data_IF_495805736309
#
_entry.id   IF_495805736309
#
_cell.length_a   1.000
_cell.length_b   1.000
_cell.length_c   1.000
_cell.angle_alpha   90.00
_cell.angle_beta   90.00
_cell.angle_gamma   90.00
#
_symmetry.space_group_name_H-M   'P 1'
#
loop_
_entity.id
_entity.type
_entity.pdbx_description
1 polymer ?
#
# COMPACT_ATOMS: atom_id res chain seq x y z
N UNK A 1 21.54 -45.39 3.25
CA UNK A 1 21.26 -45.91 4.20
C UNK A 1 21.50 -44.92 5.50
N UNK A 2 20.90 -44.18 6.03
CA UNK A 2 21.36 -43.15 7.08
C UNK A 2 20.08 -43.48 8.47
N UNK A 3 21.06 -44.30 9.48
CA UNK A 3 20.38 -44.69 10.82
C UNK A 3 20.06 -43.37 11.56
N UNK A 4 17.92 -43.13 11.70
CA UNK A 4 18.03 -41.75 12.89
C UNK A 4 17.38 -42.92 13.57
N UNK A 5 18.52 -43.28 14.50
CA UNK A 5 18.64 -43.12 15.83
C UNK A 5 17.40 -42.51 16.87
N UNK A 6 16.43 -42.53 17.00
CA UNK A 6 15.78 -41.47 17.83
C UNK A 6 15.89 -42.17 19.54
N UNK A 7 17.12 -40.92 20.07
CA UNK A 7 17.35 -41.41 21.64
C UNK A 7 16.29 -41.08 22.85
N UNK A 8 15.70 -42.09 23.19
CA UNK A 8 14.45 -41.43 24.68
C UNK A 8 14.82 -41.43 25.74
N UNK A 9 14.58 -40.61 26.56
CA UNK A 9 15.35 -39.78 27.52
C UNK A 9 14.74 -40.66 28.57
N UNK A 10 15.27 -41.79 28.80
CA UNK A 10 14.67 -43.09 29.98
C UNK A 10 14.15 -42.61 31.67
N UNK A 11 15.09 -41.46 31.76
CA UNK A 11 15.15 -41.35 33.12
C UNK A 11 14.71 -40.13 33.72
N UNK A 12 14.11 -38.95 32.99
CA UNK A 12 14.00 -37.32 33.26
C UNK A 12 12.54 -37.16 33.38
N UNK A 13 11.39 -38.44 32.58
CA UNK A 13 10.18 -37.59 32.52
C UNK A 13 9.88 -36.81 31.30
N UNK A 14 11.26 -36.71 30.59
CA UNK A 14 11.11 -36.07 29.32
C UNK A 14 11.36 -36.83 28.16
N UNK A 15 9.84 -36.97 26.96
CA UNK A 15 10.56 -37.98 26.22
C UNK A 15 10.59 -36.75 24.59
N UNK A 16 12.24 -36.49 24.83
CA UNK A 16 12.47 -35.42 23.64
C UNK A 16 13.50 -36.40 22.66
N UNK A 17 12.84 -36.14 21.34
CA UNK A 17 13.75 -36.48 20.10
C UNK A 17 14.39 -35.32 19.75
N UNK A 18 15.86 -35.34 20.14
CA UNK A 18 16.34 -34.31 19.36
C UNK A 18 17.14 -35.13 17.96
N UNK A 19 16.37 -34.50 16.55
CA UNK A 19 17.43 -34.93 15.49
C UNK A 19 18.41 -34.34 15.60
N UNK A 20 19.90 -34.47 15.70
CA UNK A 20 21.28 -34.30 15.47
C UNK A 20 21.17 -33.83 13.85
N UNK A 21 21.30 -32.81 13.61
CA UNK A 21 21.58 -32.34 11.78
C UNK A 21 23.09 -32.15 11.42
N UNK A 22 23.39 -32.48 10.53
CA UNK A 22 24.64 -32.87 9.74
C UNK A 22 25.25 -31.27 10.40
N UNK A 23 26.11 -31.90 11.42
CA UNK A 23 27.35 -30.84 11.48
C UNK A 23 28.34 -31.19 12.67
N UNK A 24 28.82 -30.58 13.24
CA UNK A 24 30.00 -30.85 14.04
C UNK A 24 28.65 -31.21 15.30
N UNK A 25 28.95 -31.92 16.13
CA UNK A 25 28.09 -32.36 17.43
C UNK A 25 27.26 -32.23 18.68
N UNK A 26 28.46 -31.16 18.50
CA UNK A 26 28.29 -29.77 19.21
C UNK A 26 27.46 -28.48 18.88
N UNK A 27 27.55 -28.35 17.52
CA UNK A 27 26.36 -26.89 17.04
C UNK A 27 25.39 -27.74 16.55
N UNK A 28 25.41 -29.29 16.38
CA UNK A 28 23.83 -29.95 16.47
C UNK A 28 23.05 -29.80 17.21
N UNK A 29 23.62 -30.25 18.80
CA UNK A 29 23.03 -30.08 19.68
C UNK A 29 22.50 -28.75 20.50
N UNK A 30 23.57 -28.21 20.15
CA UNK A 30 23.21 -26.09 20.42
C UNK A 30 21.42 -26.12 19.74
N UNK A 31 21.55 -26.16 18.23
CA UNK A 31 20.31 -26.26 17.32
C UNK A 31 19.08 -26.69 17.81
N UNK A 32 19.23 -28.08 17.76
CA UNK A 32 18.27 -29.06 18.61
C UNK A 32 17.31 -28.49 19.85
N UNK A 33 18.45 -28.30 20.68
CA UNK A 33 17.60 -27.38 22.11
C UNK A 33 17.18 -26.55 21.65
N UNK A 34 18.12 -25.10 20.67
CA UNK A 34 17.04 -23.98 20.74
C UNK A 34 16.11 -24.06 19.70
N UNK A 35 16.07 -24.82 19.01
CA UNK A 35 14.79 -25.40 18.28
C UNK A 35 13.71 -26.13 19.42
N UNK A 36 14.22 -26.83 20.26
CA UNK A 36 12.78 -27.44 21.37
C UNK A 36 12.49 -26.73 22.15
N UNK A 37 13.54 -25.45 22.26
CA UNK A 37 12.94 -24.27 23.66
C UNK A 37 12.00 -23.54 22.77
N UNK A 38 12.26 -23.07 21.65
CA UNK A 38 11.45 -22.19 20.76
C UNK A 38 10.50 -22.72 20.16
N UNK A 39 10.10 -24.14 19.93
CA UNK A 39 9.02 -24.64 19.87
C UNK A 39 7.94 -25.55 20.85
N UNK A 40 8.20 -24.65 22.47
CA UNK A 40 7.55 -24.98 23.16
C UNK A 40 7.50 -26.33 24.16
N UNK A 41 8.50 -27.75 23.44
CA UNK A 41 9.22 -28.64 23.87
C UNK A 41 9.64 -28.90 25.36
N UNK A 42 10.42 -28.02 25.39
CA UNK A 42 10.86 -27.38 26.62
C UNK A 42 10.82 -25.89 27.06
N UNK A 43 9.58 -26.11 27.59
CA UNK A 43 9.32 -24.72 28.51
C UNK A 43 10.07 -24.31 29.41
N UNK A 44 10.09 -22.73 29.49
CA UNK A 44 10.90 -22.70 30.80
C UNK A 44 10.24 -23.08 31.84
N UNK A 45 11.89 -23.13 32.86
CA UNK A 45 11.85 -23.72 34.41
C UNK A 45 11.90 -25.34 33.95
N UNK A 46 11.51 -25.98 32.92
CA UNK A 46 12.21 -26.98 32.58
C UNK A 46 13.67 -27.71 32.93
N UNK A 47 13.89 -28.57 33.65
CA UNK A 47 15.34 -29.18 34.15
C UNK A 47 16.10 -29.78 33.18
N UNK A 48 16.97 -29.56 32.41
CA UNK A 48 17.80 -30.44 31.58
C UNK A 48 18.98 -31.62 32.65
N UNK A 49 19.08 -32.38 31.87
CA UNK A 49 19.59 -33.62 31.92
C UNK A 49 21.10 -33.37 32.58
N UNK A 50 21.49 -33.74 33.98
CA UNK A 50 22.98 -33.36 34.33
C UNK A 50 24.23 -34.12 32.92
N UNK A 51 25.16 -33.31 32.58
CA UNK A 51 26.26 -33.02 31.42
C UNK A 51 26.46 -34.43 31.09
N UNK A 52 26.47 -35.34 32.47
CA UNK A 52 27.21 -36.49 31.98
C UNK A 52 26.08 -37.58 31.67
N UNK A 53 25.12 -37.78 31.68
CA UNK A 53 23.68 -38.18 31.30
C UNK A 53 23.52 -38.12 29.89
N UNK A 54 23.30 -37.12 29.66
CA UNK A 54 22.94 -36.63 28.81
C UNK A 54 24.06 -36.96 27.17
N UNK A 55 25.56 -36.95 28.08
CA UNK A 55 26.40 -37.45 27.05
C UNK A 55 26.45 -38.99 26.84
N UNK A 56 26.05 -39.30 27.67
CA UNK A 56 25.96 -41.03 27.67
C UNK A 56 24.82 -41.28 26.71
N UNK A 57 23.34 -40.66 26.83
CA UNK A 57 22.35 -41.36 26.52
C UNK A 57 22.33 -40.87 24.56
N UNK A 58 22.87 -39.87 24.44
CA UNK A 58 23.16 -39.59 22.73
C UNK A 58 24.74 -39.81 22.33
N UNK A 59 25.44 -40.71 23.01
CA UNK A 59 26.48 -41.14 22.28
C UNK A 59 27.64 -40.20 22.24
N UNK A 60 27.59 -39.36 23.11
CA UNK A 60 28.41 -37.81 22.56
C UNK A 60 29.33 -37.88 24.04
N UNK A 61 30.60 -37.13 22.92
CA UNK A 61 31.83 -36.92 24.69
C UNK A 61 30.84 -35.47 25.61
N UNK A 62 31.11 -35.71 27.10
CA UNK A 62 30.47 -34.57 27.98
C UNK A 62 31.22 -33.39 27.24
N UNK A 63 32.60 -33.24 27.02
CA UNK A 63 32.82 -31.88 26.18
C UNK A 63 31.77 -31.39 26.11
N UNK A 64 31.23 -31.85 25.15
CA UNK A 64 30.27 -31.68 23.84
C UNK A 64 28.96 -30.86 24.66
N UNK A 65 28.65 -31.90 25.50
CA UNK A 65 27.19 -31.40 26.04
C UNK A 65 28.01 -30.00 27.03
N UNK A 66 28.41 -29.87 27.41
CA UNK A 66 29.19 -28.84 28.58
C UNK A 66 29.28 -27.80 28.09
N UNK A 67 29.98 -27.78 26.45
CA UNK A 67 30.38 -26.53 25.54
C UNK A 67 28.85 -26.21 24.79
N UNK A 68 27.79 -26.98 24.52
CA UNK A 68 26.78 -26.81 24.34
C UNK A 68 25.67 -25.96 25.22
N UNK A 69 26.10 -26.52 26.48
CA UNK A 69 25.20 -25.66 27.71
C UNK A 69 25.84 -24.73 27.96
N UNK A 70 26.72 -24.35 28.14
CA UNK A 70 27.82 -23.44 28.23
C UNK A 70 27.37 -22.09 27.30
N UNK A 71 27.59 -22.12 25.94
CA UNK A 71 26.87 -21.60 25.31
C UNK A 71 25.51 -21.07 25.50
N UNK A 72 24.88 -22.35 25.22
CA UNK A 72 23.73 -21.81 25.46
C UNK A 72 23.29 -21.28 26.79
N UNK A 73 23.96 -21.29 27.52
CA UNK A 73 23.90 -20.27 29.03
C UNK A 73 24.19 -19.16 28.70
N UNK A 74 25.30 -18.72 28.14
CA UNK A 74 25.60 -17.28 27.31
C UNK A 74 24.93 -16.80 26.34
N UNK A 75 23.78 -16.94 25.54
CA UNK A 75 23.21 -16.93 25.15
C UNK A 75 21.42 -16.54 25.51
N UNK A 76 21.76 -16.94 26.80
CA UNK A 76 20.35 -16.50 28.21
C UNK A 76 19.51 -18.03 27.62
N UNK A 77 19.41 -18.52 27.07
CA UNK A 77 18.15 -20.09 26.80
C UNK A 77 18.68 -20.62 27.87
N UNK A 78 19.33 -20.65 29.13
CA UNK A 78 19.59 -21.61 29.92
C UNK A 78 20.16 -20.86 30.77
N UNK A 79 20.05 -21.44 32.33
CA UNK A 79 20.89 -20.78 33.33
C UNK A 79 21.27 -22.04 34.13
N UNK A 80 22.39 -21.82 34.95
CA UNK A 80 22.56 -23.04 35.98
C UNK A 80 21.80 -22.34 37.28
N UNK A 81 21.40 -23.32 38.12
CA UNK A 81 20.71 -23.04 39.43
C UNK A 81 21.54 -23.76 40.17
N UNK A 82 22.34 -23.46 41.69
CA UNK A 82 22.77 -23.91 42.46
C UNK A 82 22.26 -25.11 42.69
N UNK A 83 22.73 -26.44 42.73
CA UNK A 83 22.31 -27.58 43.56
C UNK A 83 21.31 -28.50 42.95
N UNK A 84 20.49 -27.69 41.57
CA UNK A 84 19.40 -28.32 41.01
C UNK A 84 19.68 -28.47 39.41
N UNK A 85 20.92 -28.39 39.06
CA UNK A 85 21.44 -28.54 37.46
C UNK A 85 21.17 -27.40 36.63
N UNK A 86 21.19 -27.91 35.15
CA UNK A 86 20.48 -26.50 34.78
C UNK A 86 18.96 -26.36 33.82
N UNK A 87 18.90 -25.08 34.15
CA UNK A 87 17.09 -25.07 33.98
C UNK A 87 16.89 -24.25 32.57
N UNK A 88 16.19 -24.36 31.73
CA UNK A 88 15.45 -23.06 30.66
C UNK A 88 15.33 -21.72 31.45
N UNK A 89 15.66 -21.06 30.77
CA UNK A 89 15.26 -19.67 30.86
C UNK A 89 15.01 -18.84 30.29
N UNK A 90 15.06 -18.93 28.88
CA UNK A 90 14.05 -18.38 27.83
C UNK A 90 12.41 -19.08 28.00
N UNK A 91 11.52 -17.78 27.82
CA UNK A 91 10.26 -18.37 27.83
C UNK A 91 10.00 -17.86 26.55
N UNK A 92 9.77 -19.10 25.40
CA UNK A 92 9.50 -18.95 24.37
C UNK A 92 7.54 -18.30 23.97
N UNK A 93 7.22 -17.53 25.11
CA UNK A 93 5.99 -16.74 25.33
C UNK A 93 5.04 -17.50 24.68
N UNK A 94 3.74 -17.88 24.45
CA UNK A 94 2.91 -18.06 23.44
C UNK A 94 3.34 -16.54 22.36
N UNK A 95 3.99 -17.00 21.15
CA UNK A 95 3.84 -16.59 19.75
C UNK A 95 2.39 -16.29 20.15
N UNK A 96 1.36 -15.09 20.44
CA UNK A 96 0.10 -14.74 19.68
C UNK A 96 0.24 -14.67 18.39
N UNK A 97 0.35 -15.52 17.75
CA UNK A 97 -0.34 -15.84 16.59
C UNK A 97 -1.84 -15.12 16.60
N UNK A 98 -1.41 -13.93 16.22
CA UNK A 98 -2.70 -13.38 15.62
C UNK A 98 -3.06 -13.85 15.10
N UNK A 99 -4.68 -14.49 15.25
CA UNK A 99 -5.19 -15.21 14.29
C UNK A 99 -5.21 -14.32 13.19
N UNK A 100 -4.46 -15.33 11.66
CA UNK A 100 -4.51 -14.48 10.45
C UNK A 100 -6.17 -14.75 10.14
N UNK A 101 -7.02 -13.94 9.96
CA UNK A 101 -8.08 -13.71 9.81
C UNK A 101 -7.89 -14.89 7.67
N UNK A 102 -8.35 -15.68 8.06
CA UNK A 102 -8.83 -16.86 6.64
C UNK A 102 -8.87 -15.35 5.53
N UNK A 103 -7.63 -15.01 4.55
CA UNK A 103 -7.62 -14.43 3.50
C UNK A 103 -9.12 -15.00 2.49
N UNK A 104 -10.57 -14.57 2.38
CA UNK A 104 -11.40 -15.17 1.61
C UNK A 104 -10.80 -15.03 0.29
N UNK A 105 -10.29 -16.03 -0.48
CA UNK A 105 -10.32 -15.94 -1.74
C UNK A 105 -11.47 -15.71 -2.69
N UNK A 106 -11.43 -14.66 -3.55
CA UNK A 106 -12.40 -14.97 -4.09
C UNK A 106 -11.92 -15.18 -5.26
N UNK A 107 -12.94 -15.30 -6.87
CA UNK A 107 -12.61 -15.64 -7.91
C UNK A 107 -12.51 -14.55 -8.98
N UNK A 108 -13.38 -13.54 -8.61
CA UNK A 108 -13.01 -12.21 -9.19
C UNK A 108 -12.66 -10.99 -8.23
N UNK A 109 -11.80 -10.57 -8.35
CA UNK A 109 -11.86 -8.93 -7.79
C UNK A 109 -12.12 -7.56 -8.85
N UNK A 110 -13.51 -7.15 -8.17
CA UNK A 110 -13.57 -5.87 -8.26
C UNK A 110 -13.57 -4.75 -7.35
N UNK A 111 -12.60 -5.03 -6.41
CA UNK A 111 -12.65 -3.66 -5.70
C UNK A 111 -11.22 -2.62 -6.19
N UNK A 112 -11.73 -1.18 -5.79
CA UNK A 112 -11.62 -0.21 -6.44
C UNK A 112 -9.80 -0.17 -5.93
N UNK A 113 -9.72 0.64 -7.03
CA UNK A 113 -8.06 1.21 -6.77
C UNK A 113 -6.75 0.33 -7.20
N UNK A 114 -6.69 -0.73 -7.66
CA UNK A 114 -6.10 -1.56 -8.05
C UNK A 114 -5.91 -1.63 -9.37
N UNK A 115 -4.86 -2.11 -10.26
CA UNK A 115 -4.33 -1.32 -11.78
C UNK A 115 -4.43 -3.11 -11.84
N UNK A 116 -4.52 -3.43 -13.10
CA UNK A 116 -3.95 -4.97 -13.61
C UNK A 116 -2.98 -5.62 -13.50
N UNK A 117 -2.12 -6.12 -12.43
CA UNK A 117 -0.92 -6.51 -11.90
C UNK A 117 -0.31 -7.31 -12.63
N UNK A 118 -1.58 -8.33 -14.35
CA UNK A 118 -0.89 -9.39 -14.84
C UNK A 118 -0.26 -8.55 -16.53
N UNK A 119 -0.64 -7.14 -16.32
CA UNK A 119 -0.15 -6.23 -17.25
C UNK A 119 0.53 -5.41 -17.07
N UNK A 120 1.84 -5.70 -15.95
CA UNK A 120 2.96 -4.76 -15.60
C UNK A 120 3.75 -5.31 -16.83
N UNK A 121 4.26 -4.72 -17.07
CA UNK A 121 5.38 -4.43 -18.37
C UNK A 121 7.15 -5.28 -18.35
N UNK A 122 6.32 -6.31 -17.68
CA UNK A 122 7.82 -6.84 -17.16
C UNK A 122 9.07 -7.23 -17.96
N UNK A 123 8.86 -7.22 -19.38
CA UNK A 123 10.25 -7.03 -20.47
C UNK A 123 10.48 -5.76 -20.89
N UNK A 124 9.69 -4.69 -20.74
CA UNK A 124 10.10 -3.50 -20.88
C UNK A 124 10.96 -3.11 -19.25
N UNK A 125 10.26 -3.09 -18.37
CA UNK A 125 10.76 -3.04 -17.33
C UNK A 125 12.07 -3.34 -17.13
N UNK A 126 12.38 -5.03 -17.16
CA UNK A 126 13.76 -5.36 -17.23
C UNK A 126 14.64 -4.72 -18.37
N UNK A 127 14.18 -4.73 -19.31
CA UNK A 127 15.17 -3.73 -20.02
C UNK A 127 15.77 -2.28 -19.62
N UNK A 128 14.53 -1.92 -19.06
CA UNK A 128 15.09 -0.50 -18.70
C UNK A 128 15.88 -0.46 -17.34
N UNK A 129 15.86 -1.52 -16.35
CA UNK A 129 17.01 -1.68 -15.68
C UNK A 129 18.03 -2.16 -16.07
N UNK A 130 17.94 -3.20 -16.85
CA UNK A 130 19.56 -3.40 -17.13
C UNK A 130 20.37 -1.87 -17.78
N UNK A 131 19.81 -1.34 -18.51
CA UNK A 131 20.20 -0.06 -19.09
C UNK A 131 20.89 0.57 -17.90
N UNK A 132 19.71 1.14 -16.98
CA UNK A 132 20.01 2.14 -16.00
C UNK A 132 21.30 1.42 -15.33
N UNK A 133 21.42 -0.12 -14.92
CA UNK A 133 22.15 -0.76 -14.14
C UNK A 133 23.57 0.00 -15.06
N UNK A 134 24.01 -0.80 -15.92
CA UNK A 134 25.01 -0.62 -16.90
C UNK A 134 26.00 0.47 -17.11
N UNK A 135 25.05 1.79 -17.03
CA UNK A 135 25.20 3.05 -16.77
C UNK A 135 25.48 3.76 -15.27
N UNK A 136 24.55 3.39 -14.45
CA UNK A 136 25.03 3.54 -13.13
C UNK A 136 26.61 3.80 -12.18
N UNK A 137 26.63 5.18 -12.27
CA UNK A 137 28.14 5.41 -11.58
C UNK A 137 28.15 4.83 -10.01
N UNK A 138 29.12 4.05 -9.19
CA UNK A 138 29.27 3.38 -7.92
C UNK A 138 28.15 4.35 -7.06
N UNK A 139 28.33 5.79 -7.48
CA UNK A 139 27.43 6.87 -6.16
C UNK A 139 26.03 6.32 -6.08
N UNK A 140 25.51 5.50 -7.20
CA UNK A 140 24.06 5.38 -7.77
C UNK A 140 23.82 4.35 -6.45
N UNK A 141 24.86 3.90 -5.93
CA UNK A 141 24.68 2.77 -4.92
C UNK A 141 25.04 3.02 -3.20
N UNK A 142 25.54 4.22 -3.18
CA UNK A 142 25.66 4.76 -2.14
C UNK A 142 24.22 5.92 -1.48
N UNK A 143 24.73 6.31 -0.56
CA UNK A 143 23.46 6.95 0.60
C UNK A 143 23.64 8.69 -0.43
N UNK A 144 22.07 8.80 -1.18
CA UNK A 144 21.51 9.43 -2.14
C UNK A 144 20.96 11.17 -1.24
N UNK A 145 21.17 11.93 -2.44
CA UNK A 145 19.85 12.75 -2.07
C UNK A 145 18.41 12.53 -1.10
N UNK A 146 17.59 13.08 -0.53
CA UNK A 146 16.59 12.92 0.11
C UNK A 146 15.44 12.73 -0.83
N UNK A 147 15.22 14.13 -1.70
CA UNK A 147 14.65 14.12 -2.79
C UNK A 147 14.60 13.41 -3.89
N UNK A 148 15.60 12.09 -3.76
CA UNK A 148 15.81 10.96 -4.97
C UNK A 148 16.42 11.12 -5.87
N UNK A 149 16.60 10.30 -6.41
CA UNK A 149 17.75 10.48 -8.21
C UNK A 149 17.82 11.44 -8.33
N UNK A 150 18.79 12.19 -9.18
CA UNK A 150 18.39 13.27 -9.90
C UNK A 150 18.07 12.77 -11.51
N UNK A 151 18.48 11.33 -11.81
CA UNK A 151 18.21 11.19 -13.44
C UNK A 151 16.54 11.01 -13.52
N UNK A 152 16.20 10.49 -12.16
CA UNK A 152 14.51 10.56 -11.93
C UNK A 152 13.65 11.89 -12.01
N UNK A 153 14.17 12.67 -10.75
CA UNK A 153 13.18 13.79 -10.74
C UNK A 153 13.66 14.80 -11.68
N UNK A 154 15.08 14.47 -12.79
CA UNK A 154 14.98 15.46 -14.11
C UNK A 154 13.42 14.71 -15.22
N UNK A 155 13.64 13.59 -15.10
CA UNK A 155 12.75 12.75 -16.14
C UNK A 155 11.43 13.21 -15.76
N UNK A 156 11.08 12.91 -14.69
CA UNK A 156 9.53 13.01 -14.35
C UNK A 156 8.98 14.36 -14.27
N UNK A 157 9.94 15.81 -13.79
CA UNK A 157 9.70 16.71 -13.97
C UNK A 157 9.36 17.00 -15.44
N UNK A 158 10.34 16.76 -16.70
CA UNK A 158 9.91 16.57 -18.24
C UNK A 158 8.84 15.94 -18.42
N UNK A 159 8.41 14.82 -18.18
CA UNK A 159 6.96 13.89 -18.10
C UNK A 159 5.37 15.02 -17.39
N UNK A 160 5.95 15.35 -16.35
CA UNK A 160 4.78 16.25 -15.60
C UNK A 160 4.79 17.25 -16.43
N UNK A 161 5.68 18.28 -17.00
CA UNK A 161 5.18 19.18 -17.55
C UNK A 161 4.88 19.16 -18.93
N UNK A 162 5.25 18.12 -19.70
CA UNK A 162 4.65 17.62 -21.25
C UNK A 162 3.40 17.23 -21.22
N UNK A 163 3.27 15.67 -20.24
CA UNK A 163 2.32 14.70 -20.64
C UNK A 163 0.98 15.41 -19.16
N UNK A 164 1.34 16.29 -18.30
CA UNK A 164 0.06 16.62 -17.29
C UNK A 164 0.18 18.01 -17.14
N UNK A 165 1.20 18.98 -17.77
CA UNK A 165 1.26 20.58 -17.77
C UNK A 165 1.51 21.27 -16.12
N UNK A 166 2.19 20.51 -15.68
CA UNK A 166 2.79 21.20 -14.12
C UNK A 166 3.57 21.97 -14.62
N UNK A 167 3.90 23.20 -13.95
CA UNK A 167 4.89 23.84 -13.65
C UNK A 167 5.41 24.04 -12.62
N UNK A 168 7.13 23.02 -12.79
CA UNK A 168 7.82 22.20 -11.82
C UNK A 168 9.60 22.38 -12.89
N UNK A 169 10.52 22.40 -11.59
CA UNK A 169 11.82 22.34 -12.09
C UNK A 169 11.88 20.65 -11.79
N UNK A 170 13.08 20.46 -11.59
CA UNK A 170 13.81 18.70 -11.34
C UNK A 170 14.00 19.25 -9.27
N UNK A 171 14.22 20.21 -9.25
CA UNK A 171 14.26 20.45 -7.72
C UNK A 171 13.13 20.70 -6.79
N UNK A 172 12.20 21.00 -7.07
CA UNK A 172 10.85 20.87 -6.69
C UNK A 172 10.51 19.35 -6.56
N UNK A 173 10.98 18.65 -7.41
CA UNK A 173 10.35 17.05 -7.17
C UNK A 173 11.04 16.40 -6.12
N UNK A 174 10.11 15.77 -5.61
CA UNK A 174 10.90 14.97 -4.23
C UNK A 174 9.94 13.32 -4.37
N UNK A 175 11.09 12.59 -4.33
CA UNK A 175 10.38 10.34 -4.66
C UNK A 175 10.01 10.21 -3.32
N UNK A 176 8.95 9.44 -3.57
CA UNK A 176 8.39 8.87 -2.64
C UNK A 176 7.54 7.38 -2.74
N UNK A 177 8.21 7.08 -1.69
CA UNK A 177 7.66 5.34 -1.65
C UNK A 177 6.53 4.89 -2.12
N UNK A 178 5.33 6.38 -3.02
CA UNK A 178 3.53 6.08 -2.66
C UNK A 178 3.38 7.12 -2.17
N UNK A 179 1.91 7.31 -2.15
CA UNK A 179 0.66 8.48 -1.62
C UNK A 179 0.76 8.20 -0.24
N UNK A 180 0.77 7.33 0.75
CA UNK A 180 0.83 6.90 1.99
C UNK A 180 1.89 7.89 2.96
N UNK A 181 3.35 7.86 2.11
CA UNK A 181 4.33 8.29 2.67
C UNK A 181 4.57 9.79 1.90
N UNK A 182 3.68 10.58 0.71
CA UNK A 182 3.69 11.56 0.52
C UNK A 182 2.75 12.21 1.22
N UNK A 183 1.55 11.77 1.60
CA UNK A 183 0.67 12.49 2.77
C UNK A 183 1.50 12.59 3.91
N UNK A 184 2.17 11.57 4.51
CA UNK A 184 2.68 12.02 6.07
C UNK A 184 3.83 12.68 6.15
N UNK A 185 4.50 12.98 4.80
CA UNK A 185 5.84 13.68 5.00
C UNK A 185 5.08 15.15 4.74
N UNK A 186 3.99 15.38 3.96
CA UNK A 186 3.56 16.95 4.05
C UNK A 186 3.11 17.34 5.41
N UNK A 187 2.20 16.53 6.07
CA UNK A 187 1.23 16.42 7.05
C UNK A 187 2.13 16.42 8.28
N UNK A 188 3.10 16.31 8.50
CA UNK A 188 4.50 16.10 9.56
C UNK A 188 5.21 17.83 8.92
N UNK A 189 5.45 17.71 7.74
CA UNK A 189 6.23 19.27 7.60
C UNK A 189 5.22 20.48 7.92
N UNK A 190 4.25 20.56 8.38
CA UNK A 190 3.05 21.53 8.42
C UNK A 190 2.61 21.83 10.05
N UNK A 191 2.73 20.01 10.35
CA UNK A 191 1.84 19.91 11.97
C UNK A 191 2.70 21.10 13.04
N UNK A 192 2.00 21.00 14.06
CA UNK A 192 0.71 20.88 13.88
C UNK A 192 -0.12 22.20 13.37
N UNK A 193 -1.16 21.71 12.79
CA UNK A 193 -2.16 22.87 12.05
C UNK A 193 -3.53 22.16 11.68
N UNK A 194 -4.59 22.53 11.43
CA UNK A 194 -6.03 22.21 10.63
C UNK A 194 -5.69 21.96 9.01
N UNK A 195 -6.34 21.09 9.00
CA UNK A 195 -6.53 20.28 7.86
C UNK A 195 -7.66 20.11 7.31
N UNK A 196 -8.10 20.49 6.40
CA UNK A 196 -8.98 20.14 5.78
C UNK A 196 -9.20 18.83 4.75
N UNK A 197 -10.32 18.14 4.59
CA UNK A 197 -10.11 16.76 3.98
C UNK A 197 -11.56 16.37 3.58
N UNK A 198 -11.87 16.34 2.43
CA UNK A 198 -12.72 15.62 1.49
C UNK A 198 -13.65 14.87 2.48
N UNK A 199 -14.49 14.71 2.65
CA UNK A 199 -15.85 13.99 3.69
C UNK A 199 -16.85 13.50 2.15
N UNK A 200 -17.19 11.80 1.53
CA UNK A 200 -15.71 11.28 1.89
C UNK A 200 -14.31 10.90 1.20
N UNK A 201 -13.68 10.29 2.42
CA UNK A 201 -12.11 10.19 1.65
C UNK A 201 -11.80 8.65 2.67
N UNK A 202 -10.66 8.33 1.85
CA UNK A 202 -9.86 6.69 2.44
C UNK A 202 -9.73 7.29 3.73
N UNK A 203 -10.26 6.46 4.73
CA UNK A 203 -9.95 6.37 5.97
C UNK A 203 -8.52 6.48 6.80
N UNK A 204 -7.43 5.58 5.80
CA UNK A 204 -6.36 5.23 6.07
C UNK A 204 -5.59 6.92 5.67
N UNK A 205 -6.01 7.69 4.96
CA UNK A 205 -5.92 8.96 4.75
C UNK A 205 -6.02 9.90 6.01
N UNK A 206 -7.14 9.94 6.41
CA UNK A 206 -7.36 10.59 8.04
C UNK A 206 -6.22 10.16 8.90
N UNK A 207 -6.33 9.04 9.25
CA UNK A 207 -5.21 8.47 10.00
C UNK A 207 -3.69 9.11 9.91
N UNK A 208 -3.40 9.09 8.94
CA UNK A 208 -1.88 9.78 8.43
C UNK A 208 -1.93 10.83 8.85
N UNK A 209 -2.89 11.72 8.64
CA UNK A 209 -2.80 13.46 9.04
C UNK A 209 -3.09 13.25 10.34
N UNK A 210 -4.19 12.60 10.77
CA UNK A 210 -4.07 12.77 12.76
C UNK A 210 -2.89 12.00 13.20
N UNK A 211 -2.20 11.17 12.76
CA UNK A 211 -1.22 10.68 13.58
C UNK A 211 0.04 11.47 13.52
N UNK A 212 0.22 12.23 12.64
CA UNK A 212 0.93 13.30 12.43
C UNK A 212 0.44 14.95 13.68
N UNK A 213 -0.61 14.87 14.30
CA UNK A 213 -0.77 15.73 15.46
C UNK A 213 -1.45 16.75 14.94
N UNK A 214 -2.06 16.85 13.80
CA UNK A 214 -3.10 17.59 12.94
C UNK A 214 -4.12 17.40 13.32
N UNK A 215 -5.19 18.49 13.55
CA UNK A 215 -6.84 18.62 13.38
C UNK A 215 -7.27 18.53 11.85
N UNK A 216 -8.11 17.71 12.01
CA UNK A 216 -9.02 17.43 10.86
C UNK A 216 -10.44 17.87 10.81
N UNK A 217 -10.81 18.82 9.03
CA UNK A 217 -11.83 19.31 9.29
C UNK A 217 -12.08 18.92 7.82
N UNK A 218 -13.68 18.02 8.19
CA UNK A 218 -14.45 17.40 6.66
C UNK A 218 -14.60 18.61 6.03
N UNK A 219 -14.33 18.41 4.48
CA UNK A 219 -14.63 19.19 2.95
C UNK A 219 -15.95 18.58 2.80
N UNK A 220 -17.15 18.71 2.73
CA UNK A 220 -18.41 17.95 1.95
C UNK A 220 -18.03 18.18 0.59
N UNK A 221 -18.30 16.87 -0.01
CA UNK A 221 -18.36 17.05 -1.57
C UNK A 221 -20.00 16.48 -2.06
N UNK A 222 -20.45 17.76 -3.22
CA UNK A 222 -21.12 17.50 -4.01
C UNK A 222 -21.14 16.90 -5.62
N UNK A 223 -22.04 17.20 -6.56
CA UNK A 223 -21.59 17.34 -7.92
C UNK A 223 -20.76 18.24 -8.33
N UNK A 224 -20.59 19.40 -7.99
CA UNK A 224 -19.27 19.68 -8.00
C UNK A 224 -18.09 19.67 -7.67
N UNK A 225 -18.05 18.66 -6.95
CA UNK A 225 -16.46 17.93 -6.35
C UNK A 225 -16.86 18.61 -4.84
N UNK A 226 -15.56 19.01 -3.86
CA UNK A 226 -15.42 19.61 -2.88
C UNK A 226 -16.04 20.86 -2.38
N UNK A 227 -17.13 21.30 -1.84
CA UNK A 227 -17.27 22.30 -0.92
C UNK A 227 -16.33 23.44 -0.71
N UNK A 228 -15.50 24.04 -1.43
CA UNK A 228 -14.58 24.56 -1.15
C UNK A 228 -14.80 25.83 -0.88
N UNK A 229 -15.96 26.61 -0.75
CA UNK A 229 -16.66 27.43 -0.24
C UNK A 229 -16.85 27.59 1.21
N UNK A 230 -17.28 26.23 1.56
CA UNK A 230 -16.98 26.08 3.35
C UNK A 230 -16.06 25.96 3.44
N UNK A 231 -14.52 26.29 2.97
CA UNK A 231 -13.28 26.32 4.15
C UNK A 231 -13.60 27.24 4.80
N UNK A 232 -12.67 27.24 5.53
CA UNK A 232 -12.51 28.41 7.02
C UNK A 232 -11.06 28.35 7.29
N UNK A 233 -10.70 28.22 8.24
CA UNK A 233 -9.43 28.34 8.84
C UNK A 233 -8.34 27.26 8.96
N UNK A 234 -7.73 26.99 7.54
CA UNK A 234 -7.13 25.44 7.41
C UNK A 234 -5.36 25.91 6.54
N UNK A 235 -4.38 25.48 7.08
CA UNK A 235 -3.09 25.37 6.83
C UNK A 235 -3.30 24.52 5.51
N UNK A 236 -3.61 23.90 5.56
CA UNK A 236 -3.32 22.65 4.53
C UNK A 236 -5.01 22.23 4.08
N UNK A 237 -5.38 21.90 2.47
CA UNK A 237 -6.52 21.29 2.14
C UNK A 237 -6.21 19.83 1.14
N UNK A 238 -7.03 18.72 1.55
CA UNK A 238 -6.29 17.56 0.42
C UNK A 238 -7.28 16.81 0.16
N UNK A 239 -7.34 16.93 -1.11
CA UNK A 239 -8.45 16.80 -1.99
C UNK A 239 -7.69 15.88 -3.50
N UNK A 240 -8.72 15.49 -4.17
CA UNK A 240 -8.73 14.59 -5.31
C UNK A 240 -9.48 15.07 -6.31
N UNK A 241 -9.21 16.26 -6.74
CA UNK A 241 -9.96 17.58 -8.02
C UNK A 241 -10.06 17.31 -9.51
N UNK A 242 -9.51 16.02 -10.16
CA UNK A 242 -9.70 15.67 -11.01
C UNK A 242 -10.33 14.69 -11.23
N UNK A 243 -11.10 14.08 -10.28
CA UNK A 243 -11.45 12.65 -9.80
C UNK A 243 -11.87 12.77 -8.58
N UNK A 244 -12.64 13.18 -7.70
CA UNK A 244 -13.37 13.13 -6.14
C UNK A 244 -13.00 11.25 -6.16
N UNK A 245 -11.78 10.79 -4.88
CA UNK A 245 -12.87 9.73 -4.68
C UNK A 245 -13.17 9.30 -3.15
N UNK A 246 -14.53 8.63 -2.81
CA UNK A 246 -14.32 7.30 -4.24
C UNK A 246 -15.78 8.03 -5.46
N UNK A 247 -16.36 8.77 -5.01
CA UNK A 247 -17.26 9.22 -5.83
C UNK A 247 -17.23 9.73 -7.25
N UNK A 248 -16.21 9.76 -7.67
CA UNK A 248 -16.05 10.23 -8.94
C UNK A 248 -16.01 11.33 -9.33
N UNK A 249 -16.48 12.46 -8.73
CA UNK A 249 -16.75 14.05 -9.46
C UNK A 249 -15.64 14.73 -9.29
N UNK A 250 -15.52 15.74 -10.53
CA UNK A 250 -14.63 17.03 -10.79
C UNK A 250 -14.65 18.21 -9.94
N UNK A 251 -13.68 18.36 -9.44
CA UNK A 251 -13.66 20.01 -8.63
C UNK A 251 -14.37 21.08 -10.00
N UNK A 252 -15.22 21.69 -10.05
CA UNK A 252 -15.60 21.92 -11.27
C UNK A 252 -14.83 23.78 -11.49
N UNK A 253 -14.63 24.27 -12.25
CA UNK A 253 -13.66 25.14 -12.96
C UNK A 253 -14.15 26.37 -11.80
N UNK A 254 -15.47 27.13 -11.17
CA UNK A 254 -15.86 27.80 -10.59
C UNK A 254 -14.58 27.48 -9.02
N UNK A 255 -15.10 26.19 -8.27
CA UNK A 255 -14.58 25.80 -7.30
C UNK A 255 -12.83 25.93 -7.74
N UNK A 256 -12.37 25.49 -8.20
CA UNK A 256 -11.31 25.66 -8.82
C UNK A 256 -10.79 26.91 -8.54
N UNK A 257 -11.14 27.76 -9.32
CA UNK A 257 -10.77 29.52 -8.92
C UNK A 257 -10.88 30.18 -7.69
N UNK A 258 -12.02 29.71 -6.89
CA UNK A 258 -11.75 29.68 -5.47
C UNK A 258 -10.96 29.53 -4.84
N UNK A 259 -10.62 27.81 -4.97
CA UNK A 259 -9.86 26.78 -3.72
C UNK A 259 -8.36 27.84 -3.86
N UNK A 260 -7.71 28.33 -5.33
CA UNK A 260 -6.54 28.92 -5.49
C UNK A 260 -6.61 29.69 -5.16
N UNK A 261 -7.82 31.19 -5.35
CA UNK A 261 -7.75 32.15 -4.64
C UNK A 261 -8.02 32.31 -3.13
N UNK A 262 -8.19 31.48 -2.55
CA UNK A 262 -8.43 31.32 -0.48
C UNK A 262 -6.79 30.44 -0.40
N UNK A 263 -6.46 30.05 -1.08
CA UNK A 263 -4.98 29.42 -0.80
C UNK A 263 -3.87 30.97 -1.23
N UNK A 264 -3.89 31.85 -1.89
CA UNK A 264 -3.36 32.46 -2.05
C UNK A 264 -3.54 33.62 -0.99
N UNK A 265 -4.44 34.17 -0.57
CA UNK A 265 -5.17 34.99 0.08
C UNK A 265 -4.72 34.67 1.91
N UNK A 266 -4.68 32.98 2.36
CA UNK A 266 -4.18 32.59 3.52
C UNK A 266 -2.93 32.23 3.38
N UNK A 267 -2.33 32.55 2.67
CA UNK A 267 -0.88 31.51 2.42
C UNK A 267 -0.74 30.01 3.07
N UNK A 268 -2.12 29.52 2.42
CA UNK A 268 -2.00 27.78 2.65
C UNK A 268 -2.21 27.50 1.53
N UNK A 269 -1.69 26.14 1.57
CA UNK A 269 -1.41 25.06 0.63
C UNK A 269 -2.72 24.13 0.30
N UNK A 270 -2.34 23.36 -0.50
CA UNK A 270 -3.61 22.08 -1.33
C UNK A 270 -2.52 21.16 -2.10
N UNK A 271 -2.79 20.51 -1.47
CA UNK A 271 -2.50 18.89 -1.89
C UNK A 271 -3.52 18.34 -2.92
N UNK A 272 -3.04 18.41 -3.97
CA UNK A 272 -3.71 17.94 -5.11
C UNK A 272 -3.37 16.33 -5.44
N UNK A 273 -3.53 15.44 -4.96
CA UNK A 273 -3.68 13.82 -5.39
C UNK A 273 -4.09 13.24 -6.87
N UNK A 274 -3.75 13.31 -7.58
CA UNK A 274 -3.68 13.29 -8.95
C UNK A 274 -3.41 11.59 -9.03
N UNK A 275 -4.19 10.62 -8.52
CA UNK A 275 -3.71 9.03 -8.26
C UNK A 275 -3.88 8.27 -9.92
N UNK A 276 -4.80 8.91 -10.53
CA UNK A 276 -5.84 8.50 -11.64
C UNK A 276 -5.36 9.25 -13.09
N UNK A 277 -5.03 10.09 -13.27
CA UNK A 277 -5.50 11.31 -14.07
C UNK A 277 -4.70 11.10 -15.49
N UNK A 278 -4.07 9.63 -15.41
CA UNK A 278 -3.36 9.29 -16.43
C UNK A 278 -4.89 8.27 -17.77
N UNK A 279 -6.06 8.66 -16.58
CA UNK A 279 -6.89 7.32 -17.01
C UNK A 279 -8.90 7.55 -17.44
N UNK A 280 -8.54 9.64 -18.53
CA UNK A 280 -9.34 10.00 -18.98
C UNK A 280 -9.97 9.23 -19.71
N UNK A 281 -11.26 9.45 -20.07
CA UNK A 281 -12.10 8.61 -21.25
C UNK A 281 -12.92 9.71 -21.96
N UNK A 282 -13.27 10.43 -21.62
CA UNK A 282 -14.05 11.77 -22.17
C UNK A 282 -14.06 12.58 -23.23
N UNK A 283 -12.51 12.30 -23.44
CA UNK A 283 -11.84 12.92 -24.34
C UNK A 283 -11.71 14.77 -23.61
N UNK A 284 -11.84 15.08 -22.43
CA UNK A 284 -11.56 16.53 -21.93
C UNK A 284 -10.48 16.39 -20.79
N UNK A 285 -9.39 16.56 -21.54
CA UNK A 285 -8.16 17.19 -20.47
C UNK A 285 -8.60 17.93 -19.60
N UNK A 286 -8.26 17.97 -18.08
CA UNK A 286 -8.23 18.39 -16.78
C UNK A 286 -6.96 18.60 -16.32
N UNK A 287 -6.28 19.85 -16.78
CA UNK A 287 -5.32 20.08 -16.06
C UNK A 287 -5.11 20.13 -14.48
N UNK A 288 -3.70 20.07 -14.35
CA UNK A 288 -3.72 19.66 -12.21
C UNK A 288 -3.66 21.13 -12.36
N UNK A 289 -4.55 21.42 -10.66
CA UNK A 289 -4.24 22.63 -9.80
C UNK A 289 -2.77 23.26 -9.83
N UNK A 290 -1.89 22.59 -10.00
CA UNK A 290 -0.43 23.04 -9.57
C UNK A 290 0.21 23.91 -10.47
N UNK A 291 -0.48 23.35 -11.98
CA UNK A 291 0.19 23.99 -13.09
C UNK A 291 -0.96 25.84 -13.06
N UNK A 292 -2.03 25.90 -12.43
CA UNK A 292 -2.29 27.41 -12.34
C UNK A 292 -1.72 28.19 -10.76
N UNK A 293 -1.62 27.25 -9.75
CA UNK A 293 -0.73 27.99 -8.89
C UNK A 293 0.25 27.17 -8.14
N UNK A 294 1.55 26.95 -8.82
CA UNK A 294 2.19 26.16 -8.41
C UNK A 294 3.33 26.85 -6.91
N UNK A 295 3.03 27.61 -6.31
CA UNK A 295 3.33 28.80 -4.74
C UNK A 295 2.77 27.66 -4.14
N UNK A 296 1.55 27.31 -3.84
CA UNK A 296 0.42 27.12 -2.98
C UNK A 296 -0.11 25.85 -3.53
N UNK A 297 0.29 24.87 -4.21
CA UNK A 297 -0.17 23.59 -4.76
C UNK A 297 0.65 22.69 -4.90
N UNK A 298 0.66 21.72 -3.89
CA UNK A 298 1.47 20.57 -4.03
C UNK A 298 0.43 19.23 -4.50
N UNK A 299 1.21 18.91 -5.99
CA UNK A 299 0.80 17.75 -6.67
C UNK A 299 1.11 16.66 -6.34
N UNK A 300 0.76 16.03 -6.64
CA UNK A 300 1.22 14.42 -5.60
C UNK A 300 0.60 12.94 -6.99
N UNK A 301 1.78 12.39 -7.09
CA UNK A 301 1.34 11.62 -8.17
C UNK A 301 2.14 10.18 -7.93
N UNK A 302 1.73 9.23 -8.47
CA UNK A 302 1.68 7.86 -8.14
C UNK A 302 2.18 6.66 -9.48
N UNK A 303 3.38 5.48 -9.36
CA UNK A 303 3.44 4.87 -10.15
C UNK A 303 2.13 3.58 -10.36
N UNK A 304 1.64 4.15 -9.26
CA UNK A 304 0.59 2.76 -8.55
C UNK A 304 -0.71 2.25 -9.57
N UNK A 305 -0.95 3.23 -10.02
CA UNK A 305 -2.20 2.51 -10.85
C UNK A 305 -1.55 2.80 -12.19
N UNK A 306 -0.71 3.24 -13.04
CA UNK A 306 -0.14 3.23 -13.90
C UNK A 306 0.81 1.88 -14.13
N UNK A 307 1.15 1.57 -13.81
CA UNK A 307 2.20 0.23 -13.63
C UNK A 307 1.55 -0.68 -12.18
N UNK A 308 2.11 -0.46 -10.99
CA UNK A 308 1.81 -1.71 -9.78
C UNK A 308 1.62 -1.03 -8.47
N UNK A 309 1.15 -1.14 -7.40
CA UNK A 309 1.49 -0.55 -6.33
C UNK A 309 2.84 -1.33 -5.87
N UNK A 310 3.01 -2.61 -6.39
CA UNK A 310 4.61 -2.95 -5.83
C UNK A 310 6.06 -2.35 -5.72
N UNK A 311 5.82 -1.39 -7.22
CA UNK A 311 7.10 -0.86 -7.75
C UNK A 311 7.13 0.39 -6.46
N UNK A 312 6.35 0.86 -6.04
CA UNK A 312 6.39 1.22 -4.63
C UNK A 312 7.05 3.00 -4.99
N UNK A 313 6.75 3.42 -5.91
CA UNK A 313 7.40 4.80 -6.33
C UNK A 313 5.73 5.60 -6.61
N UNK A 314 5.95 7.17 -6.01
CA UNK A 314 5.11 7.75 -5.96
C UNK A 314 6.23 9.65 -6.00
N UNK A 315 6.23 10.51 -6.33
CA UNK A 315 6.52 11.62 -6.29
C UNK A 315 5.54 12.85 -6.14
N UNK A 316 6.20 14.04 -5.85
CA UNK A 316 5.23 15.36 -5.13
C UNK A 316 6.33 16.44 -6.18
N UNK A 317 5.42 17.16 -6.39
CA UNK A 317 6.14 18.70 -7.45
C UNK A 317 5.88 19.10 -5.70
N UNK A 318 6.79 19.75 -5.29
CA UNK A 318 6.28 20.72 -3.71
C UNK A 318 6.76 22.28 -4.37
N UNK A 319 6.01 23.27 -3.75
CA UNK A 319 6.01 24.43 -3.43
C UNK A 319 7.45 24.99 -2.88
N UNK A 320 8.33 26.17 -3.69
CA UNK A 320 9.74 25.86 -3.10
C UNK A 320 9.68 26.49 -1.13
N UNK A 321 8.87 27.13 -0.80
CA UNK A 321 8.57 27.82 0.30
C UNK A 321 8.14 26.04 1.33
N UNK A 322 7.74 25.58 0.72
CA UNK A 322 7.28 23.87 1.61
C UNK A 322 8.46 23.16 1.14
N UNK A 323 8.97 23.33 0.40
CA UNK A 323 9.94 21.74 0.09
C UNK A 323 11.27 21.61 1.05
N UNK A 324 11.78 22.62 1.57
CA UNK A 324 12.88 22.26 2.59
C UNK A 324 12.10 21.68 4.10
N UNK A 325 11.30 21.59 4.48
CA UNK A 325 10.63 21.04 5.29
C UNK A 325 10.18 19.73 5.06
N UNK A 326 9.71 19.47 3.96
CA UNK A 326 8.84 17.97 3.27
C UNK A 326 10.29 17.18 2.72
N UNK A 327 11.66 17.83 2.62
CA UNK A 327 13.13 17.42 2.33
C UNK A 327 13.56 16.82 4.06
N UNK A 328 13.47 17.72 4.83
CA UNK A 328 13.16 17.28 6.47
C UNK A 328 13.15 16.21 6.63
N UNK A 329 11.53 15.79 6.78
CA UNK A 329 10.73 14.91 6.52
C UNK A 329 11.17 13.71 6.29
N UNK A 330 11.16 14.05 4.65
CA UNK A 330 11.90 12.74 4.24
C UNK A 330 12.72 12.22 4.45
N UNK A 331 13.75 13.01 4.89
CA UNK A 331 15.02 12.52 5.66
C UNK A 331 15.44 11.60 7.31
N UNK A 332 13.81 12.28 7.76
CA UNK A 332 13.80 11.83 8.95
C UNK A 332 13.23 9.98 8.64
N UNK A 333 12.15 9.96 7.86
CA UNK A 333 11.35 9.15 8.10
C UNK A 333 12.31 7.96 7.00
N UNK A 334 12.86 7.77 6.24
CA UNK A 334 13.63 6.83 5.69
C UNK A 334 14.84 7.27 4.86
N UNK A 335 15.46 8.24 5.36
CA UNK A 335 16.29 8.87 4.28
C UNK A 335 16.32 9.29 2.50
N UNK A 336 16.16 8.57 1.92
CA UNK A 336 16.14 8.67 0.51
C UNK A 336 14.68 7.31 0.22
N UNK A 337 14.42 7.30 -0.59
CA UNK A 337 14.03 6.10 -1.73
C UNK A 337 14.93 5.09 -2.16
N UNK A 338 14.59 3.87 -2.27
CA UNK A 338 15.32 2.79 -3.13
C UNK A 338 16.21 2.96 -4.24
N UNK A 339 17.43 3.30 -4.81
CA UNK A 339 17.93 3.67 -5.98
C UNK A 339 17.61 3.13 -7.23
N UNK A 340 17.56 1.83 -7.43
CA UNK A 340 17.28 0.79 -7.82
C UNK A 340 15.54 1.13 -9.04
N UNK A 341 14.59 1.04 -8.24
CA UNK A 341 13.62 1.52 -9.06
C UNK A 341 13.50 2.65 -9.26
N UNK A 342 14.33 3.84 -8.87
CA UNK A 342 14.14 4.72 -9.29
C UNK A 342 15.26 5.09 -10.79
N UNK A 343 15.83 4.47 -10.75
CA UNK A 343 17.09 4.42 -12.28
C UNK A 343 16.23 3.39 -12.88
N UNK A 344 15.37 2.41 -12.93
CA UNK A 344 14.09 1.78 -14.01
C UNK A 344 13.44 2.40 -14.63
N UNK A 345 13.00 3.62 -13.46
CA UNK A 345 11.84 4.22 -13.62
C UNK A 345 12.17 5.68 -14.46
N UNK A 346 13.59 6.06 -14.37
CA UNK A 346 13.82 7.16 -15.09
C UNK A 346 14.39 6.75 -16.86
N UNK A 347 14.70 5.54 -16.57
CA UNK A 347 15.18 4.99 -17.78
C UNK A 347 13.70 4.69 -18.76
N UNK A 348 13.02 4.28 -17.86
CA UNK A 348 11.46 4.20 -18.77
C UNK A 348 10.69 4.94 -19.11
N UNK A 349 11.14 6.26 -18.80
CA UNK A 349 10.71 7.55 -19.09
C UNK A 349 11.22 8.23 -20.02
N UNK A 350 12.67 7.82 -19.80
CA UNK A 350 13.42 8.50 -20.95
C UNK A 350 12.77 8.01 -22.20
N UNK A 351 12.68 6.68 -22.39
CA UNK A 351 12.78 5.61 -23.31
C UNK A 351 11.35 6.03 -24.44
N UNK A 352 10.21 6.73 -23.68
CA UNK A 352 8.70 6.75 -23.47
C UNK A 352 8.22 5.39 -23.23
N UNK A 353 9.20 4.19 -23.17
CA UNK A 353 8.17 2.98 -22.50
C UNK A 353 7.12 3.23 -22.04
N UNK A 354 7.22 4.26 -20.71
CA UNK A 354 5.90 4.43 -19.60
C UNK A 354 4.83 5.04 -20.43
N UNK A 355 5.21 6.15 -21.30
CA UNK A 355 3.89 6.86 -22.78
C UNK A 355 3.53 5.66 -23.25
N UNK A 356 3.61 4.17 -23.63
CA UNK A 356 3.32 3.45 -24.33
C UNK A 356 2.85 2.95 -23.87
N UNK A 357 2.94 2.79 -22.52
CA UNK A 357 2.23 1.28 -21.63
C UNK A 357 0.99 2.46 -21.29
N UNK A 358 1.06 3.30 -20.62
CA UNK A 358 0.45 4.25 -20.32
C UNK A 358 -1.15 4.54 -21.53
N UNK A 359 -0.81 4.62 -22.58
CA UNK A 359 -2.07 4.68 -23.93
C UNK A 359 -2.62 3.20 -24.27
N UNK A 360 -1.53 1.81 -23.45
CA UNK A 360 -2.88 1.02 -24.15
C UNK A 360 -3.32 0.53 -23.07
N UNK A 361 -2.98 0.92 -21.97
CA UNK A 361 -3.91 0.62 -20.75
C UNK A 361 -4.94 1.29 -20.27
N UNK A 362 -4.89 2.50 -20.98
CA UNK A 362 -6.18 3.66 -21.02
C UNK A 362 -6.76 2.87 -22.11
N UNK A 363 -6.48 2.83 -22.96
CA UNK A 363 -7.65 1.96 -24.04
C UNK A 363 -8.18 0.54 -23.92
N UNK A 364 -7.42 -0.43 -22.57
CA UNK A 364 -7.81 -1.19 -21.84
C UNK A 364 -9.26 -1.38 -20.98
N UNK A 365 -8.68 -0.59 -20.30
CA UNK A 365 -9.37 0.09 -19.28
C UNK A 365 -10.51 1.39 -19.49
N UNK A 366 -10.46 1.62 -20.69
CA UNK A 366 -12.08 2.37 -21.47
C UNK A 366 -12.74 1.37 -22.01
N UNK A 367 -12.51 0.17 -22.60
CA UNK A 367 -13.33 -0.87 -23.10
C UNK A 367 -13.82 -1.42 -21.70
N UNK A 368 -13.31 -1.88 -21.07
CA UNK A 368 -13.40 -2.98 -20.03
C UNK A 368 -14.97 -1.33 -19.09
N UNK A 369 -14.38 -0.31 -18.61
CA UNK A 369 -15.42 0.31 -17.99
C UNK A 369 -16.38 0.36 -19.15
N UNK A 370 -16.68 0.44 -20.47
CA UNK A 370 -17.52 0.50 -21.41
C UNK A 370 -18.92 -1.03 -21.23
N UNK A 371 -17.80 -1.90 -21.12
CA UNK A 371 -18.58 -3.05 -20.55
C UNK A 371 -19.15 -3.18 -19.45
N UNK A 372 -18.29 -2.44 -18.41
CA UNK A 372 -18.94 -2.80 -16.76
C UNK A 372 -20.22 -1.62 -16.68
N UNK A 373 -20.45 -0.11 -17.07
CA UNK A 373 -21.79 0.49 -17.55
C UNK A 373 -22.53 -0.42 -18.58
N UNK A 374 -22.72 -0.67 -19.46
CA UNK A 374 -22.88 -1.40 -20.17
C UNK A 374 -24.17 -2.56 -19.23
N UNK A 375 -23.45 -3.05 -18.44
CA UNK A 375 -23.97 -4.18 -17.47
C UNK A 375 -24.63 -3.57 -16.36
N UNK A 376 -24.45 -2.39 -15.81
CA UNK A 376 -24.91 -1.67 -15.47
C UNK A 376 -26.38 -0.41 -15.60
N UNK A 377 -26.39 -0.49 -16.99
CA UNK A 377 -27.86 0.01 -17.78
C UNK A 377 -28.76 0.51 -16.52
N UNK A 378 -29.40 1.89 -16.93
CA UNK A 378 -30.64 2.20 -15.53
C UNK A 378 -30.39 2.23 -14.37
N UNK A 379 -29.28 2.06 -13.69
CA UNK A 379 -28.84 2.47 -12.43
C UNK A 379 -27.93 3.67 -12.32
N UNK A 380 -27.76 3.95 -10.79
CA UNK A 380 -27.07 5.60 -10.64
C UNK A 380 -25.64 5.33 -10.42
N UNK A 381 -25.05 5.53 -11.20
CA UNK A 381 -23.54 5.06 -11.48
C UNK A 381 -22.52 6.50 -11.66
N UNK A 382 -22.02 6.64 -10.77
CA UNK A 382 -21.25 8.22 -10.91
C UNK A 382 -19.77 8.01 -11.02
N UNK A 383 -18.76 8.93 -11.78
CA UNK A 383 -17.07 8.70 -11.83
C UNK A 383 -16.56 7.94 -13.25
N UNK A 384 -17.77 7.84 -13.92
CA UNK A 384 -17.57 7.35 -15.16
C UNK A 384 -16.49 7.85 -16.37
N UNK A 385 -16.30 9.18 -16.06
CA UNK A 385 -15.40 9.60 -17.08
C UNK A 385 -13.96 9.16 -16.96
N UNK A 386 -13.94 9.08 -15.83
CA UNK A 386 -12.46 8.61 -15.69
C UNK A 386 -11.79 7.70 -14.30
N UNK A 387 -10.90 6.97 -14.78
CA UNK A 387 -10.21 6.21 -13.41
C UNK A 387 -10.23 4.53 -13.72
N UNK A 388 -10.08 4.28 -12.38
CA UNK A 388 -10.08 2.85 -12.61
C UNK A 388 -11.24 1.85 -11.90
N UNK A 389 -12.40 2.51 -11.46
CA UNK A 389 -13.50 2.14 -10.69
C UNK A 389 -14.94 3.26 -11.26
N UNK A 390 -15.80 2.96 -10.73
CA UNK A 390 -17.22 3.59 -10.37
C UNK A 390 -17.61 3.58 -9.00
N UNK A 391 -18.71 4.22 -8.90
CA UNK A 391 -18.91 4.14 -7.48
C UNK A 391 -20.86 4.13 -7.90
N UNK A 392 -21.24 3.05 -7.36
CA UNK A 392 -22.65 2.49 -7.83
C UNK A 392 -23.83 2.92 -6.35
N UNK A 393 -24.33 3.50 -6.53
CA UNK A 393 -25.38 3.83 -5.67
C UNK A 393 -26.30 3.10 -5.53
N UNK A 394 -26.79 2.62 -4.51
CA UNK A 394 -27.72 1.52 -3.72
C UNK A 394 -28.46 1.88 -2.38
N UNK A 395 -29.51 1.45 -2.33
CA UNK A 395 -30.22 1.41 -1.01
C UNK A 395 -29.82 0.34 0.22
N UNK A 396 -29.00 -0.79 -0.32
CA UNK A 396 -28.46 -1.64 0.63
C UNK A 396 -27.34 -1.77 0.18
N UNK A 397 -26.48 -1.37 0.68
CA UNK A 397 -25.03 -1.73 0.57
C UNK A 397 -24.43 -3.29 0.87
N UNK A 398 -24.93 -3.63 1.94
CA UNK A 398 -24.32 -4.44 2.77
C UNK A 398 -24.85 -6.17 2.27
N UNK A 399 -26.09 -5.37 1.87
CA UNK A 399 -27.14 -6.80 0.81
C UNK A 399 -26.18 -7.25 -0.14
N UNK A 400 -25.61 -5.71 -0.87
CA UNK A 400 -24.76 -6.06 -2.78
C UNK A 400 -23.94 -7.07 -2.45
N UNK A 401 -22.92 -6.23 -1.18
CA UNK A 401 -21.66 -6.69 -1.41
C UNK A 401 -21.88 -8.36 -0.47
N UNK A 402 -22.69 -8.65 0.08
CA UNK A 402 -22.70 -10.10 0.47
C UNK A 402 -23.39 -11.10 -0.32
N UNK A 403 -24.13 -10.32 -1.35
CA UNK A 403 -24.56 -11.04 -2.52
C UNK A 403 -23.84 -11.57 -3.44
N UNK A 404 -22.82 -10.23 -3.56
CA UNK A 404 -21.46 -10.15 -4.92
C UNK A 404 -20.44 -11.08 -4.02
N UNK A 405 -20.27 -11.48 -2.99
CA UNK A 405 -19.32 -12.23 -2.11
C UNK A 405 -19.98 -13.49 -2.62
N UNK A 406 -21.37 -13.99 -2.41
CA UNK A 406 -21.75 -15.34 -2.58
C UNK A 406 -21.14 -15.85 -3.68
N UNK A 407 -21.30 -14.88 -4.86
CA UNK A 407 -21.00 -14.82 -6.20
C UNK A 407 -19.23 -15.40 -6.46
N UNK A 408 -18.75 -15.08 -5.64
CA UNK A 408 -17.35 -15.13 -5.64
C UNK A 408 -16.48 -14.05 -6.43
N UNK A 409 -17.26 -13.16 -5.90
CA UNK A 409 -17.31 -11.80 -7.03
C UNK A 409 -16.32 -10.61 -5.09
N UNK A 410 -15.44 -10.00 -5.19
CA UNK A 410 -14.91 -8.87 -4.02
C UNK A 410 -15.21 -7.44 -5.14
N UNK A 411 -16.17 -6.94 -3.96
CA UNK A 411 -16.52 -5.45 -4.10
C UNK A 411 -15.89 -4.45 -3.21
N UNK A 412 -16.16 -3.81 -2.72
CA UNK A 412 -16.22 -2.62 -1.94
C UNK A 412 -17.16 -1.65 -1.33
N UNK A 413 -17.95 -1.78 -0.43
CA UNK A 413 -18.74 -0.45 0.04
C UNK A 413 -17.77 0.22 0.47
N UNK A 414 -18.86 1.84 0.53
CA UNK A 414 -18.24 2.86 0.56
C UNK A 414 -18.46 3.15 2.17
N UNK A 415 -19.77 3.28 3.00
CA UNK A 415 -20.01 3.32 4.33
C UNK A 415 -19.65 2.17 5.32
N UNK A 416 -19.07 1.09 4.32
CA UNK A 416 -19.02 -0.24 5.96
C UNK A 416 -17.52 0.12 5.92
N UNK A 417 -16.87 0.46 5.14
CA UNK A 417 -15.52 0.72 4.68
C UNK A 417 -14.70 2.01 5.58
N UNK A 418 -16.37 2.81 6.09
CA UNK A 418 -15.64 3.73 6.93
C UNK A 418 -15.10 5.48 6.13
N UNK A 419 -15.46 5.51 4.75
CA UNK A 419 -15.18 6.35 3.83
C UNK A 419 -15.70 7.50 4.20
N UNK A 420 -17.03 7.44 4.63
CA UNK A 420 -17.78 8.99 5.51
C UNK A 420 -17.12 8.95 7.03
N UNK A 421 -16.35 10.58 7.32
CA UNK A 421 -16.60 10.87 8.51
C UNK A 421 -18.15 11.35 9.38
N UNK A 422 -18.96 12.14 8.72
CA UNK A 422 -20.46 12.53 8.23
C UNK A 422 -21.53 11.68 7.99
N UNK A 423 -22.16 11.75 7.73
CA UNK A 423 -23.76 10.68 7.15
C UNK A 423 -23.52 9.68 6.27
N UNK A 424 -23.27 8.42 5.85
CA UNK A 424 -22.96 8.20 5.07
C UNK A 424 -24.06 8.09 3.44
N UNK A 425 -23.41 8.31 2.15
CA UNK A 425 -24.39 7.76 1.00
C UNK A 425 -24.20 6.38 0.71
N UNK A 426 -24.53 5.30 0.71
CA UNK A 426 -24.78 4.00 0.55
C UNK A 426 -24.44 3.90 -0.73
N UNK A 427 -23.23 3.03 -1.06
CA UNK A 427 -22.58 3.16 -2.29
C UNK A 427 -21.71 1.99 -2.48
N UNK A 428 -21.11 1.14 -3.45
CA UNK A 428 -20.43 0.38 -4.23
C UNK A 428 -19.39 0.34 -4.98
N UNK A 429 -17.96 0.55 -4.43
CA UNK A 429 -16.77 1.32 -5.39
C UNK A 429 -16.78 -0.32 -6.14
N UNK A 430 -16.99 -0.18 -7.47
CA UNK A 430 -16.89 -1.44 -8.45
C UNK A 430 -15.57 -1.56 -9.31
N UNK A 431 -14.28 -1.68 -9.10
CA UNK A 431 -13.23 -1.42 -9.98
C UNK A 431 -13.49 -2.41 -11.25
N UNK A 432 -12.92 -1.87 -12.58
CA UNK A 432 -12.83 -2.76 -13.72
C UNK A 432 -11.44 -3.03 -13.98
N UNK A 433 -10.27 -2.75 -13.40
CA UNK A 433 -9.04 -2.92 -13.79
C UNK A 433 -8.27 -4.05 -13.02
N UNK A 434 -8.54 -4.09 -12.35
CA UNK A 434 -7.32 -5.49 -11.50
C UNK A 434 -7.66 -6.50 -12.13
N UNK A 435 -8.98 -7.33 -12.11
CA UNK A 435 -9.03 -8.63 -12.90
C UNK A 435 -8.52 -8.79 -13.91
N UNK A 436 -7.75 -10.12 -14.22
CA UNK A 436 -7.19 -9.86 -15.60
C UNK A 436 -7.85 -10.41 -16.74
N UNK A 437 -7.83 -10.43 -18.32
CA UNK A 437 -8.26 -9.94 -18.96
C UNK A 437 -9.61 -11.15 -19.85
N UNK A 438 -9.22 -11.99 -19.23
CA UNK A 438 -10.06 -13.73 -19.67
C UNK A 438 -10.64 -13.72 -18.92
N UNK A 439 -10.69 -13.22 -17.71
CA UNK A 439 -12.03 -13.24 -16.28
C UNK A 439 -12.79 -12.16 -16.40
N UNK A 440 -12.47 -10.79 -16.91
CA UNK A 440 -13.03 -9.76 -16.74
C UNK A 440 -14.60 -9.71 -17.45
N UNK A 441 -15.42 -10.68 -18.46
CA UNK A 441 -16.40 -10.60 -18.74
C UNK A 441 -17.22 -11.59 -17.95
N UNK A 442 -16.60 -12.79 -17.23
CA UNK A 442 -17.58 -13.40 -16.40
C UNK A 442 -17.31 -12.94 -14.56
N UNK A 443 -16.38 -12.06 -14.45
CA UNK A 443 -16.69 -11.04 -13.03
C UNK A 443 -17.57 -10.05 -13.15
N UNK A 444 -17.97 -9.30 -14.55
CA UNK A 444 -19.04 -8.36 -14.69
C UNK A 444 -20.59 -9.12 -14.62
N UNK A 445 -20.80 -10.16 -15.26
CA UNK A 445 -21.73 -11.21 -15.76
C UNK A 445 -21.98 -11.76 -13.95
N UNK A 446 -21.03 -11.94 -13.44
CA UNK A 446 -21.82 -12.12 -11.73
C UNK A 446 -21.75 -11.10 -10.88
N UNK A 447 -21.35 -10.30 -10.99
CA UNK A 447 -21.60 -8.87 -10.09
C UNK A 447 -22.95 -8.30 -10.63
N UNK A 448 -23.37 -8.35 -12.31
CA UNK A 448 -24.84 -7.99 -12.39
C UNK A 448 -25.99 -9.31 -11.67
N UNK A 449 -25.57 -10.41 -12.03
CA UNK A 449 -26.67 -10.92 -11.40
C UNK A 449 -26.96 -11.31 -9.86
N UNK A 450 -25.87 -10.28 -9.06
CA UNK A 450 -25.70 -10.23 -7.97
C UNK A 450 -26.59 -9.21 -7.73
N UNK A 451 -26.26 -7.65 -8.38
CA UNK A 451 -26.91 -6.66 -8.22
C UNK A 451 -28.70 -7.38 -8.62
N UNK A 452 -29.13 -7.71 -9.65
CA UNK A 452 -30.23 -8.11 -9.74
C UNK A 452 -30.65 -8.65 -8.84
N UNK A 453 -30.41 -9.88 -7.49
CA UNK A 453 -30.73 -10.47 -6.48
C UNK A 453 -31.11 -9.72 -5.45
N UNK A 454 -30.54 -8.35 -5.47
CA UNK A 454 -30.32 -7.59 -4.02
C UNK A 454 -31.66 -6.74 -4.36
N UNK A 455 -31.77 -5.61 -5.91
CA UNK A 455 -32.13 -4.57 -6.20
C UNK A 455 -34.32 -5.47 -7.10
N UNK A 456 -35.02 -5.33 -6.82
CA UNK A 456 -36.30 -6.04 -7.53
C UNK A 456 -35.77 -4.93 -8.96
N UNK A 457 -36.46 -5.31 -10.29
CA UNK A 457 -36.30 -4.70 -11.14
C UNK A 457 -38.08 -3.29 -10.97
N UNK A 458 -37.57 -2.60 -11.15
CA UNK A 458 -38.27 -1.17 -10.79
C UNK A 458 -39.77 -1.70 -12.10
N UNK A 459 -40.96 -2.51 -11.55
CA UNK A 459 -41.73 -2.87 -12.45
C UNK A 459 -42.05 -1.41 -13.18
N UNK A 460 -41.88 -1.44 -14.62
CA UNK A 460 -41.64 -0.64 -15.89
C UNK A 460 -44.02 0.53 -15.77
N UNK A 461 -44.15 1.10 -15.47
CA UNK A 461 -45.75 1.47 -15.50
C UNK A 461 -46.22 0.87 -16.08
N UNK A 462 -47.65 -0.28 -16.02
CA UNK A 462 -48.51 -0.34 -17.07
C UNK A 462 -49.13 0.57 -17.58
N UNK A 463 -49.07 1.38 -18.35
CA UNK A 463 -50.01 2.54 -18.80
C UNK A 463 -50.37 2.32 -20.50
#
# INVERSE_FOLDING_TARGET
MTNHESVKWANSGLDLHLELGAGGLRTALEDALRAAIRNGRLPRGTTLPATRVLARDLGVSRGTVLGAYTQLAAEGWLRGRRGSGTVVAFDAGAEARLPAEPQRRFRYDLRPGRPDASSFPRADWLRALRRALAGAPDEAFDYGDPRGREELRRELAAYLRRARGLRVAQDDVVVTSGYTQSLGLIARALAPCRVAMEDPTMPHHRAIVAAAGNEIVSLRVDDDGARVEDLEDAMLVVLTPNRQHPLGMTLSAERRAHLLDWARRRGSFVVADDYDGEFRYDGRPIGPLQGLEPRHVVYAGTASKTLAPGVRLGWLAVPQTLRDRVVEQKQLADWHSGSLEQLALAEFLRSAAYDRHVRKMRLRYRRRRDVLIGALAGRRVRGAAAGLNLYLEVDDEDALVAAAAARGVAVQGAASTGYFAGAPAPGVMVGYAATPEHAFRGAVDAFAAALASVTPRSSAPRG
#
